data_IF_375611977879
#
_entry.id   IF_375611977879
#
_cell.length_a   1.000
_cell.length_b   1.000
_cell.length_c   1.000
_cell.angle_alpha   90.00
_cell.angle_beta   90.00
_cell.angle_gamma   90.00
#
_symmetry.space_group_name_H-M   'P 1'
#
loop_
_entity.id
_entity.type
_entity.pdbx_description
1 polymer ?
#
# COMPACT_ATOMS: atom_id res chain seq x y z
N UNK A 1 4.54 2.44 -1.88
CA UNK A 1 2.93 2.69 -0.64
C UNK A 1 1.68 2.37 -1.55
N UNK A 2 0.52 1.77 -1.40
CA UNK A 2 -0.57 0.64 -1.73
C UNK A 2 -0.99 2.01 -2.04
N UNK A 3 -2.06 1.89 -3.59
CA UNK A 3 -2.88 2.83 -3.89
C UNK A 3 -2.19 3.83 -4.54
N UNK A 4 -0.74 3.53 -4.45
CA UNK A 4 -0.03 4.47 -5.36
C UNK A 4 0.87 3.52 -6.99
N UNK A 5 0.76 4.48 -7.86
CA UNK A 5 1.32 3.53 -8.71
C UNK A 5 3.19 3.28 -8.39
N UNK A 6 3.66 2.24 -9.07
CA UNK A 6 5.02 1.74 -8.96
C UNK A 6 6.02 3.09 -9.21
N UNK A 7 6.44 3.97 -8.44
CA UNK A 7 7.38 4.61 -8.52
C UNK A 7 6.71 6.08 -8.37
N UNK A 8 5.03 5.87 -8.75
CA UNK A 8 4.51 7.39 -8.75
C UNK A 8 4.81 8.72 -7.90
N UNK A 9 5.51 8.03 -6.39
CA UNK A 9 5.69 9.09 -5.23
C UNK A 9 7.33 9.46 -5.24
N UNK A 10 7.10 10.68 -6.33
CA UNK A 10 8.75 11.01 -5.91
C UNK A 10 8.53 12.62 -6.46
N UNK A 11 9.23 13.42 -6.30
CA UNK A 11 9.48 14.71 -6.57
C UNK A 11 8.83 15.20 -7.39
N UNK A 12 8.02 16.39 -7.64
CA UNK A 12 8.16 16.65 -9.25
C UNK A 12 8.45 17.64 -10.33
N UNK A 13 9.31 17.97 -10.90
CA UNK A 13 9.66 19.27 -11.75
C UNK A 13 8.58 19.92 -12.40
N UNK A 14 8.95 21.24 -12.54
CA UNK A 14 7.98 21.67 -13.54
C UNK A 14 7.34 21.68 -14.32
N UNK A 15 7.64 20.37 -15.01
CA UNK A 15 6.91 19.56 -15.96
C UNK A 15 6.23 18.19 -15.92
N UNK A 16 5.69 18.26 -14.28
CA UNK A 16 4.98 17.22 -13.62
C UNK A 16 5.96 15.91 -13.79
N UNK A 17 6.93 15.70 -13.96
CA UNK A 17 7.65 14.71 -14.05
C UNK A 17 7.90 14.08 -12.53
N UNK A 18 7.96 12.83 -12.54
CA UNK A 18 9.03 12.07 -11.18
C UNK A 18 9.89 12.09 -11.22
N UNK A 19 10.69 12.78 -10.30
CA UNK A 19 12.05 12.45 -10.81
C UNK A 19 12.22 11.99 -8.75
N UNK A 20 13.08 11.22 -8.90
CA UNK A 20 14.01 11.23 -7.31
C UNK A 20 14.40 12.12 -6.45
N UNK A 21 13.45 12.30 -5.44
CA UNK A 21 13.95 13.22 -4.10
C UNK A 21 14.79 12.91 -3.50
N UNK A 22 15.71 14.15 -3.25
CA UNK A 22 16.76 14.28 -2.25
C UNK A 22 16.58 13.22 -0.51
N UNK A 23 14.97 13.49 -0.26
CA UNK A 23 14.63 12.98 0.88
C UNK A 23 13.06 12.44 0.44
N UNK A 24 13.56 11.20 1.34
CA UNK A 24 12.59 10.14 1.44
C UNK A 24 11.97 9.63 3.15
N UNK A 25 10.91 9.82 2.92
CA UNK A 25 10.09 9.40 4.78
C UNK A 25 9.04 9.03 4.01
N UNK A 26 8.73 7.25 4.87
CA UNK A 26 7.40 6.40 4.44
C UNK A 26 7.37 5.93 5.72
N UNK A 27 5.82 5.44 6.18
CA UNK A 27 5.03 5.05 6.79
C UNK A 27 4.00 4.35 6.44
N UNK A 28 4.20 3.02 7.29
CA UNK A 28 2.98 1.97 7.43
C UNK A 28 2.83 1.31 8.21
N UNK A 29 1.08 1.79 8.89
CA UNK A 29 0.50 0.85 9.69
C UNK A 29 -0.98 -0.06 9.00
N UNK A 30 -0.33 -1.12 9.62
CA UNK A 30 -1.30 -2.13 9.34
C UNK A 30 -1.48 -3.35 10.16
N UNK A 31 -3.22 -3.26 10.50
CA UNK A 31 -3.88 -3.85 11.53
C UNK A 31 -4.50 -5.22 10.73
N UNK A 32 -4.34 -6.45 11.38
CA UNK A 32 -4.48 -7.45 10.54
C UNK A 32 -5.49 -8.49 11.89
N UNK A 33 -6.53 -9.34 12.11
CA UNK A 33 -7.39 -10.06 12.51
C UNK A 33 -7.71 -11.64 11.85
N UNK A 34 -7.32 -12.73 12.52
CA UNK A 34 -8.21 -14.09 11.85
C UNK A 34 -9.55 -13.36 11.89
N UNK A 35 -10.52 -14.12 10.76
CA UNK A 35 -11.97 -14.00 10.77
C UNK A 35 -12.08 -15.28 10.16
N UNK A 36 -13.29 -15.18 10.37
CA UNK A 36 -13.65 -16.72 10.02
C UNK A 36 -14.81 -17.26 8.89
N UNK A 37 -14.04 -17.73 7.78
CA UNK A 37 -15.12 -17.83 6.71
C UNK A 37 -15.49 -19.68 6.30
N UNK A 38 -16.49 -19.70 6.27
CA UNK A 38 -17.40 -20.82 5.82
C UNK A 38 -16.96 -21.78 7.35
N UNK A 39 -16.55 -21.50 8.51
CA UNK A 39 -16.15 -22.34 9.44
C UNK A 39 -14.86 -22.16 9.95
N UNK A 40 -14.21 -21.44 8.78
CA UNK A 40 -12.31 -21.84 8.93
C UNK A 40 -11.61 -20.50 9.65
N UNK A 41 -11.28 -20.76 10.78
CA UNK A 41 -10.85 -19.35 11.67
C UNK A 41 -9.14 -19.00 11.48
N UNK A 42 -8.72 -20.20 10.95
CA UNK A 42 -6.89 -20.31 10.65
C UNK A 42 -6.64 -19.83 9.57
N UNK A 43 -7.38 -19.86 8.26
CA UNK A 43 -6.65 -19.97 6.83
C UNK A 43 -7.11 -18.10 6.62
N UNK A 44 -8.12 -17.71 7.16
CA UNK A 44 -8.52 -16.29 6.64
C UNK A 44 -8.04 -15.41 7.50
N UNK A 45 -7.45 -14.02 6.85
CA UNK A 45 -7.15 -13.06 8.28
C UNK A 45 -7.74 -12.05 6.95
N UNK A 46 -8.51 -10.76 7.87
CA UNK A 46 -8.69 -9.44 7.33
C UNK A 46 -7.65 -8.37 7.93
N UNK A 47 -7.24 -8.00 6.75
CA UNK A 47 -6.32 -6.52 7.37
C UNK A 47 -6.51 -5.66 6.92
N UNK A 48 -6.63 -4.40 7.49
CA UNK A 48 -6.78 -2.99 7.31
C UNK A 48 -5.39 -2.16 7.01
N UNK A 49 -4.96 -1.49 5.97
CA UNK A 49 -3.56 -0.68 6.40
C UNK A 49 -3.67 0.37 5.46
N UNK A 50 -3.13 1.77 6.69
CA UNK A 50 -2.61 2.68 6.06
C UNK A 50 -1.36 3.29 6.23
N UNK A 51 -1.00 3.95 4.72
CA UNK A 51 0.23 3.81 4.23
C UNK A 51 0.30 5.34 4.04
N UNK A 52 1.80 5.98 4.76
CA UNK A 52 1.85 7.62 4.24
C UNK A 52 3.41 7.76 4.22
N UNK A 53 3.89 8.24 2.85
CA UNK A 53 4.44 8.81 2.15
C UNK A 53 5.07 10.21 1.80
N UNK A 54 6.35 10.89 2.03
CA UNK A 54 6.43 11.93 1.52
C UNK A 54 8.02 11.91 0.74
N UNK A 55 8.23 12.53 -0.61
CA UNK A 55 9.25 12.72 -1.61
C UNK A 55 9.72 14.11 -2.04
N UNK A 56 10.53 14.66 -1.71
CA UNK A 56 11.06 16.16 -2.32
C UNK A 56 13.11 16.39 -1.76
N UNK A 57 12.49 17.15 -2.73
CA UNK A 57 14.00 18.04 -2.81
C UNK A 57 14.94 18.97 -1.78
N UNK A 58 13.48 19.44 -1.06
CA UNK A 58 14.19 19.94 0.52
C UNK A 58 13.22 20.15 1.34
N UNK A 59 12.93 19.91 2.78
CA UNK A 59 12.45 19.46 3.55
C UNK A 59 11.21 20.36 4.12
N UNK A 60 11.16 21.52 3.66
CA UNK A 60 10.12 22.77 3.64
C UNK A 60 9.33 22.23 3.10
N UNK A 61 9.38 21.39 1.87
CA UNK A 61 8.87 21.71 0.53
C UNK A 61 8.32 20.13 -0.01
N UNK A 62 8.05 19.36 1.11
CA UNK A 62 7.11 17.72 1.51
C UNK A 62 5.94 17.78 0.92
N UNK A 63 5.79 17.19 -0.46
CA UNK A 63 4.54 16.33 -0.79
C UNK A 63 4.29 15.19 0.19
N UNK A 64 3.55 15.34 1.04
CA UNK A 64 2.35 13.88 2.15
C UNK A 64 1.48 12.88 0.69
N UNK A 65 1.78 12.16 0.50
CA UNK A 65 0.71 11.32 -0.09
C UNK A 65 0.32 10.35 0.62
N UNK A 66 -1.21 9.95 0.84
CA UNK A 66 -1.47 8.96 1.89
C UNK A 66 -2.31 7.92 0.87
N UNK A 67 -2.18 6.52 1.30
CA UNK A 67 -2.91 5.62 0.65
C UNK A 67 -3.55 4.88 1.99
N UNK A 68 -4.46 4.26 1.89
CA UNK A 68 -5.01 3.47 2.51
C UNK A 68 -6.02 2.29 1.61
N UNK A 69 -6.08 1.12 2.59
CA UNK A 69 -6.83 0.32 2.35
C UNK A 69 -7.34 -0.97 3.35
N UNK A 70 -7.86 -1.91 2.69
CA UNK A 70 -8.33 -2.93 3.03
C UNK A 70 -8.10 -4.46 2.64
N UNK A 71 -7.79 -5.53 2.87
CA UNK A 71 -7.38 -6.62 2.30
C UNK A 71 -7.83 -7.92 3.08
N UNK A 72 -7.66 -8.94 2.37
CA UNK A 72 -7.63 -10.46 2.75
C UNK A 72 -6.43 -11.10 2.60
N UNK A 73 -5.98 -11.91 3.23
CA UNK A 73 -5.35 -12.70 3.54
C UNK A 73 -5.28 -14.33 3.08
N UNK A 74 -5.24 -15.22 2.66
CA UNK A 74 -5.78 -16.45 2.42
C UNK A 74 -4.58 -17.45 2.55
N UNK A 75 -4.51 -18.09 3.85
CA UNK A 75 -3.49 -19.38 4.10
C UNK A 75 -4.08 -20.43 3.09
N UNK A 76 -3.54 -20.40 1.57
CA UNK A 76 -4.10 -21.85 1.10
C UNK A 76 -3.08 -22.48 1.06
N UNK A 77 -3.38 -24.11 0.69
CA UNK A 77 -2.97 -24.88 0.65
C UNK A 77 -1.31 -25.05 -0.14
N UNK A 78 -1.16 -24.39 -1.43
CA UNK A 78 -0.44 -24.15 -2.49
C UNK A 78 0.48 -22.53 -2.09
N UNK A 79 0.12 -21.88 -0.95
CA UNK A 79 0.48 -20.76 -0.51
C UNK A 79 0.27 -19.75 -0.24
N UNK A 80 0.72 -18.87 0.53
CA UNK A 80 -0.23 -17.43 0.80
C UNK A 80 -0.73 -16.41 -0.02
N UNK A 81 -2.24 -16.35 -0.52
CA UNK A 81 -2.47 -15.53 -0.98
C UNK A 81 -2.82 -14.11 -0.59
N UNK A 82 -2.52 -13.12 -1.18
CA UNK A 82 -3.32 -11.75 -0.61
C UNK A 82 -4.20 -10.84 -1.45
N UNK A 83 -5.31 -10.34 -1.16
CA UNK A 83 -5.98 -9.26 -2.19
C UNK A 83 -5.95 -7.99 -1.09
N UNK A 84 -5.40 -7.07 -2.14
CA UNK A 84 -5.29 -5.86 -1.13
C UNK A 84 -6.37 -4.88 -2.16
N UNK A 85 -7.44 -4.30 -1.27
CA UNK A 85 -7.76 -3.15 -1.91
C UNK A 85 -7.07 -1.59 -1.64
N UNK A 86 -6.92 -0.97 -2.29
CA UNK A 86 -6.01 0.39 -1.44
C UNK A 86 -6.71 1.63 -2.07
N UNK A 87 -6.67 2.68 -2.03
CA UNK A 87 -7.11 4.28 -2.19
C UNK A 87 -6.57 5.06 -2.12
N UNK A 88 -5.51 5.55 -3.23
CA UNK A 88 -4.72 6.68 -3.11
C UNK A 88 -5.77 7.71 -3.11
N UNK A 89 -5.78 8.64 -1.44
CA UNK A 89 -6.53 9.71 -1.19
C UNK A 89 -6.33 10.82 -2.43
N UNK A 90 -4.78 11.11 -2.40
CA UNK A 90 -4.30 12.13 -3.52
C UNK A 90 -4.79 12.04 -5.18
N UNK A 91 -4.51 10.59 -5.62
CA UNK A 91 -5.05 10.35 -6.80
C UNK A 91 -6.48 10.00 -7.12
N UNK A 92 -7.41 9.69 -6.39
CA UNK A 92 -8.69 9.58 -6.10
C UNK A 92 -8.81 8.20 -6.82
N UNK A 93 -8.07 7.36 -7.20
CA UNK A 93 -7.83 5.94 -8.00
C UNK A 93 -7.52 4.73 -6.76
N UNK A 94 -9.23 3.64 -7.13
CA UNK A 94 -8.72 2.56 -6.63
C UNK A 94 -8.12 1.33 -7.24
N UNK A 95 -7.11 0.76 -6.61
CA UNK A 95 -6.17 0.05 -6.92
C UNK A 95 -6.24 -1.46 -6.39
N UNK A 96 -6.67 -2.23 -7.20
CA UNK A 96 -6.16 -3.82 -6.89
C UNK A 96 -4.82 -4.68 -6.78
N UNK A 97 -4.73 -5.20 -5.74
CA UNK A 97 -3.36 -5.66 -5.75
C UNK A 97 -3.90 -7.01 -5.29
N UNK A 98 -3.35 -8.08 -5.95
CA UNK A 98 -2.98 -9.17 -6.27
C UNK A 98 -1.39 -9.64 -5.47
N UNK A 99 -1.44 -10.66 -4.64
CA UNK A 99 0.22 -11.17 -4.50
C UNK A 99 -0.61 -13.07 -4.30
N UNK A 100 0.95 -13.52 -4.98
CA UNK A 100 0.76 -14.87 -4.90
C UNK A 100 1.80 -15.35 -4.82
N UNK A 101 2.25 -16.07 -3.53
CA UNK A 101 3.40 -16.47 -2.94
C UNK A 101 3.95 -15.41 -1.98
N UNK A 102 5.32 -16.09 -1.77
CA UNK A 102 6.14 -15.97 -0.91
C UNK A 102 7.66 -14.41 -1.48
N UNK A 103 7.00 -13.60 -0.79
CA UNK A 103 7.89 -12.04 -0.90
C UNK A 103 9.08 -12.61 0.36
N UNK A 104 10.21 -12.73 -0.23
CA UNK A 104 11.09 -12.91 0.88
C UNK A 104 12.38 -11.68 0.63
#
# INVERSE_FOLDING_TARGET
MRGYGYQSIGARTENDRVIAGRYLAMGSVEWQRPITIKGNTQDFEHAVFIDAGTVGDDINRLYTRVGFGTGIRWKSPVGPIQADLAWGAQEQQLRLHLRLGFTF
#
